data_IF_334648235943
#
_entry.id   IF_334648235943
#
_cell.length_a   1.000
_cell.length_b   1.000
_cell.length_c   1.000
_cell.angle_alpha   90.00
_cell.angle_beta   90.00
_cell.angle_gamma   90.00
#
_symmetry.space_group_name_H-M   'P 1'
#
loop_
_entity.id
_entity.type
_entity.pdbx_description
1 polymer ?
#
# COMPACT_ATOMS: atom_id res chain seq x y z
N UNK A 1 4.01 31.65 -6.48
CA UNK A 1 3.81 29.96 -6.90
C UNK A 1 3.36 29.69 -6.05
N UNK A 2 2.57 28.40 -5.18
CA UNK A 2 2.33 27.60 -4.47
C UNK A 2 2.88 26.43 -4.65
N UNK A 3 4.18 26.47 -3.82
CA UNK A 3 5.02 24.66 -4.06
C UNK A 3 4.07 23.75 -3.36
N UNK A 4 3.38 22.96 -4.29
CA UNK A 4 2.24 21.83 -3.63
C UNK A 4 3.33 21.37 -2.44
N UNK A 5 2.42 21.42 -1.61
CA UNK A 5 2.89 20.85 -0.20
C UNK A 5 2.68 18.95 0.16
N UNK A 6 2.19 18.64 -1.09
CA UNK A 6 1.68 17.18 -0.95
C UNK A 6 3.19 16.88 -0.97
N UNK A 7 3.56 15.68 -0.27
CA UNK A 7 4.95 14.82 -0.55
C UNK A 7 4.46 14.01 -2.15
N UNK A 8 5.83 13.98 -2.55
CA UNK A 8 5.97 13.52 -3.70
C UNK A 8 5.12 12.12 -3.89
N UNK A 9 4.85 11.35 -4.77
CA UNK A 9 4.29 10.33 -5.26
C UNK A 9 5.40 9.08 -5.18
N UNK A 10 4.82 8.13 -4.31
CA UNK A 10 5.36 7.06 -4.22
C UNK A 10 5.97 6.31 -5.73
N UNK A 11 7.32 6.11 -6.28
CA UNK A 11 7.75 5.35 -7.41
C UNK A 11 8.00 3.75 -7.03
N UNK A 12 8.41 3.50 -6.14
CA UNK A 12 8.46 1.95 -5.50
C UNK A 12 7.51 1.69 -4.60
N UNK A 13 7.19 0.43 -4.23
CA UNK A 13 6.60 -0.58 -2.83
C UNK A 13 6.85 -0.12 -1.91
N UNK A 14 7.98 -0.21 -1.81
CA UNK A 14 8.92 0.34 -0.72
C UNK A 14 8.23 1.55 -0.32
N UNK A 15 8.64 2.59 -1.08
CA UNK A 15 8.55 3.98 -0.71
C UNK A 15 5.94 4.50 -0.10
N UNK A 16 5.72 3.37 -1.30
CA UNK A 16 4.34 3.08 -0.91
C UNK A 16 4.18 2.72 0.33
N UNK A 17 4.31 1.83 0.76
CA UNK A 17 4.46 0.86 2.27
C UNK A 17 4.87 2.07 3.50
N UNK A 18 6.07 2.89 3.02
CA UNK A 18 6.67 3.34 4.05
C UNK A 18 5.25 4.87 4.68
N UNK A 19 4.92 5.58 2.98
CA UNK A 19 4.15 6.90 3.22
C UNK A 19 2.80 5.94 3.99
N UNK A 20 2.05 4.85 3.76
CA UNK A 20 1.05 4.38 4.40
C UNK A 20 1.74 4.38 5.75
N UNK A 21 2.81 3.56 6.45
CA UNK A 21 3.18 3.51 7.61
C UNK A 21 3.25 4.95 8.38
N UNK A 22 3.43 6.16 7.81
CA UNK A 22 3.92 7.61 8.30
C UNK A 22 2.41 8.12 8.45
N UNK A 23 1.64 7.12 7.47
CA UNK A 23 0.21 8.18 7.37
C UNK A 23 -0.94 7.46 8.45
N UNK A 24 -0.62 6.56 8.78
CA UNK A 24 -1.59 5.29 10.04
C UNK A 24 -1.27 5.42 11.21
N UNK A 25 -2.10 5.91 11.83
CA UNK A 25 -1.49 5.78 13.87
C UNK A 25 -1.98 4.44 13.90
N UNK A 26 -1.32 4.30 15.01
CA UNK A 26 -1.00 2.98 16.07
C UNK A 26 -2.17 2.02 15.47
N UNK A 27 -3.73 2.48 16.06
CA UNK A 27 -4.57 1.29 15.88
C UNK A 27 -4.79 0.98 14.34
N UNK A 28 -4.73 1.79 13.43
CA UNK A 28 -4.97 1.25 11.64
C UNK A 28 -4.05 0.39 11.40
N UNK A 29 -3.01 0.54 12.33
CA UNK A 29 -1.41 -0.63 12.05
C UNK A 29 -2.02 -1.70 12.49
N UNK A 30 -2.67 -1.64 13.40
CA UNK A 30 -2.82 -3.42 14.04
C UNK A 30 -4.05 -3.63 13.54
N UNK A 31 -5.14 -2.79 12.89
CA UNK A 31 -6.11 -3.27 12.28
C UNK A 31 -5.58 -4.26 10.89
N UNK A 32 -4.78 -3.47 10.26
CA UNK A 32 -4.49 -4.08 8.96
C UNK A 32 -3.26 -5.36 9.12
N UNK A 33 -2.54 -5.40 10.86
CA UNK A 33 -1.57 -6.25 11.35
C UNK A 33 -2.29 -7.63 11.41
N UNK A 34 -3.63 -7.61 12.59
CA UNK A 34 -4.67 -8.28 12.49
C UNK A 34 -5.57 -8.89 11.83
N UNK A 35 -5.64 -8.45 10.38
CA UNK A 35 -6.45 -9.00 9.48
C UNK A 35 -5.60 -9.92 8.72
N UNK A 36 -6.89 -10.70 8.69
CA UNK A 36 -6.33 -12.04 7.94
C UNK A 36 -6.29 -11.83 6.18
N UNK A 37 -5.61 -12.63 6.06
CA UNK A 37 -4.44 -12.33 4.54
C UNK A 37 -5.89 -12.38 4.25
N UNK A 38 -6.46 -13.87 4.12
CA UNK A 38 -8.11 -13.72 3.01
C UNK A 38 -8.87 -12.60 3.39
N UNK A 39 -9.05 -11.74 3.71
CA UNK A 39 -9.61 -10.58 4.58
C UNK A 39 -9.11 -9.12 3.70
N UNK A 40 -7.85 -9.06 3.53
CA UNK A 40 -7.33 -8.04 2.67
C UNK A 40 -8.08 -7.83 1.69
N UNK A 41 -8.76 -8.48 0.83
CA UNK A 41 -9.67 -8.33 -0.05
C UNK A 41 -10.69 -6.96 0.46
N UNK A 42 -11.24 -6.85 1.70
CA UNK A 42 -12.39 -6.17 1.85
C UNK A 42 -11.89 -4.78 2.23
N UNK A 43 -9.93 -5.11 2.68
CA UNK A 43 -9.06 -3.18 2.77
C UNK A 43 -9.06 -3.01 1.32
N UNK A 44 -9.10 -3.92 0.12
CA UNK A 44 -8.71 -3.66 -1.09
C UNK A 44 -10.36 -2.59 -1.50
N UNK A 45 -11.04 -1.95 -0.68
CA UNK A 45 -12.10 -1.73 -1.30
C UNK A 45 -11.93 0.24 -1.00
N UNK A 46 -11.97 0.04 0.33
CA UNK A 46 -11.43 1.26 0.55
C UNK A 46 -10.02 1.67 0.99
N UNK A 47 -9.16 0.75 1.04
CA UNK A 47 -7.72 1.28 1.14
C UNK A 47 -7.06 0.90 -0.40
N UNK A 48 -7.52 0.28 -0.68
CA UNK A 48 -7.01 -0.11 -1.99
C UNK A 48 -7.85 1.75 -2.93
N UNK A 49 -8.72 1.33 -2.97
CA UNK A 49 -9.30 3.17 -3.73
C UNK A 49 -7.97 3.95 -3.32
N UNK A 50 -8.03 3.86 -2.12
CA UNK A 50 -7.66 5.06 -1.61
C UNK A 50 -5.87 5.07 -2.44
N UNK A 51 -5.23 3.95 -2.27
CA UNK A 51 -4.04 3.92 -2.89
C UNK A 51 -4.16 4.19 -4.84
N UNK A 52 -4.48 3.60 -5.14
CA UNK A 52 -4.83 3.52 -6.64
C UNK A 52 -5.76 5.24 -6.84
N UNK A 53 -6.02 5.75 -6.32
CA UNK A 53 -6.16 7.54 -6.29
C UNK A 53 -5.09 8.47 -5.72
N UNK A 54 -4.52 8.21 -5.12
CA UNK A 54 -3.62 9.08 -4.22
C UNK A 54 -2.00 9.16 -4.81
N UNK A 55 -1.66 7.47 -5.31
CA UNK A 55 -0.32 6.95 -5.71
C UNK A 55 -0.33 6.92 -6.61
N UNK A 56 -0.89 7.74 -7.66
CA UNK A 56 -0.70 7.74 -9.12
C UNK A 56 -0.82 6.63 -10.22
N UNK A 57 -1.36 5.36 -9.57
CA UNK A 57 -1.61 4.63 -10.54
C UNK A 57 -2.44 4.27 -11.46
N UNK A 58 -3.04 4.97 -12.12
CA UNK A 58 -3.78 5.48 -13.14
C UNK A 58 -2.91 6.21 -14.06
N UNK A 59 -1.78 6.58 -13.72
CA UNK A 59 -1.05 6.88 -14.62
C UNK A 59 -0.31 5.92 -15.71
N UNK A 60 -0.41 6.81 -17.20
CA UNK A 60 -0.36 5.63 -18.10
C UNK A 60 1.64 5.33 -18.12
N UNK A 61 2.71 5.82 -17.26
CA UNK A 61 3.87 5.40 -17.51
C UNK A 61 4.23 5.42 -15.81
N UNK A 62 3.50 4.77 -15.21
CA UNK A 62 3.53 5.10 -13.49
C UNK A 62 4.05 4.17 -12.98
N UNK A 63 5.22 4.35 -12.63
CA UNK A 63 6.74 4.07 -11.75
C UNK A 63 6.59 3.20 -10.67
N UNK A 64 5.29 3.44 -10.17
CA UNK A 64 4.59 2.52 -9.22
C UNK A 64 4.35 1.17 -9.25
N UNK A 65 3.60 1.09 -10.62
CA UNK A 65 3.13 0.05 -11.81
C UNK A 65 3.87 -0.84 -11.67
N UNK A 66 4.94 -0.55 -12.49
CA UNK A 66 5.70 -1.23 -13.27
C UNK A 66 6.70 -1.86 -11.76
N UNK A 67 6.97 -1.09 -10.67
CA UNK A 67 7.87 -1.68 -9.76
C UNK A 67 6.83 -2.77 -8.83
N UNK A 68 5.60 -2.72 -8.81
CA UNK A 68 4.55 -3.36 -8.67
C UNK A 68 4.63 -5.02 -9.15
N UNK A 69 4.94 -4.99 -10.76
CA UNK A 69 4.96 -5.76 -11.91
C UNK A 69 5.91 -6.54 -11.55
N UNK A 70 7.06 -5.77 -11.33
CA UNK A 70 8.66 -6.18 -11.16
C UNK A 70 8.42 -7.67 -10.23
N UNK A 71 7.60 -7.04 -9.09
CA UNK A 71 7.75 -8.42 -7.98
C UNK A 71 7.31 -9.10 -8.09
N UNK A 72 6.23 -9.15 -8.83
CA UNK A 72 5.37 -10.40 -9.54
C UNK A 72 5.58 -11.24 -10.49
N UNK A 73 7.19 -10.74 -11.12
CA UNK A 73 7.74 -10.93 -12.35
C UNK A 73 7.06 -10.72 -13.84
N UNK A 74 5.94 -9.18 -13.93
CA UNK A 74 5.54 -8.88 -14.82
C UNK A 74 6.04 -7.47 -15.26
N UNK A 75 6.33 -6.22 -16.03
CA UNK A 75 6.78 -5.22 -17.15
C UNK A 75 5.80 -4.55 -16.07
N UNK A 76 4.38 -5.06 -15.70
CA UNK A 76 3.35 -3.88 -15.54
C UNK A 76 2.67 -4.43 -14.87
N UNK A 77 1.62 -3.70 -13.93
CA UNK A 77 0.07 -4.48 -13.69
C UNK A 77 -0.90 -3.26 -13.97
N UNK A 78 -2.26 -4.18 -14.18
CA UNK A 78 -3.49 -2.99 -14.10
C UNK A 78 -3.40 -2.28 -12.50
N UNK A 79 -4.02 -0.73 -12.39
CA UNK A 79 -3.81 -0.49 -11.16
C UNK A 79 -4.68 -1.26 -9.63
N UNK A 80 -6.00 -1.99 -9.77
CA UNK A 80 -6.59 -2.57 -9.23
C UNK A 80 -5.50 -4.22 -8.49
N UNK A 81 -4.71 -4.89 -9.64
CA UNK A 81 -3.53 -5.50 -9.02
C UNK A 81 -2.58 -4.60 -8.64
N UNK A 82 -1.97 -3.99 -9.11
CA UNK A 82 -1.00 -3.31 -8.38
C UNK A 82 -0.99 -2.69 -6.91
N UNK A 83 -2.51 -2.51 -6.39
CA UNK A 83 -3.07 -1.47 -5.25
C UNK A 83 -3.25 -2.87 -4.34
N UNK A 84 -3.29 -4.36 -5.08
CA UNK A 84 -3.41 -5.45 -4.28
C UNK A 84 -1.63 -5.63 -3.66
N UNK A 85 -0.65 -5.93 -4.66
CA UNK A 85 0.87 -6.07 -4.05
C UNK A 85 0.89 -5.04 -2.91
N UNK A 86 0.69 -3.41 -3.22
CA UNK A 86 1.28 -2.68 -2.01
C UNK A 86 0.30 -3.09 -0.83
N UNK A 87 -0.86 -3.42 -0.28
CA UNK A 87 -1.56 -4.22 0.39
C UNK A 87 -0.90 -5.21 0.86
N UNK A 88 -0.31 -6.18 0.39
CA UNK A 88 0.19 -7.33 1.24
C UNK A 88 1.50 -6.78 1.23
N UNK A 89 2.46 -6.21 0.74
CA UNK A 89 3.66 -5.83 1.40
C UNK A 89 3.33 -4.49 1.98
N UNK A 90 3.14 -3.78 2.37
CA UNK A 90 1.79 -3.25 3.99
C UNK A 90 2.03 -4.23 5.00
N UNK A 91 1.20 -5.32 4.83
CA UNK A 91 0.43 -5.98 5.36
C UNK A 91 1.62 -6.90 6.34
N UNK A 92 2.24 -7.70 5.16
CA UNK A 92 4.04 -8.07 5.57
C UNK A 92 4.56 -7.04 6.51
N UNK A 93 4.95 -5.71 6.57
CA UNK A 93 5.73 -5.20 6.80
C UNK A 93 5.14 -4.50 8.12
N UNK A 94 3.97 -4.98 8.37
CA UNK A 94 3.06 -4.84 9.76
C UNK A 94 2.95 -6.26 10.28
N UNK A 95 3.58 -7.78 10.38
CA UNK A 95 3.82 -8.38 10.84
C UNK A 95 4.60 -8.65 12.16
N UNK A 96 5.21 -8.00 12.13
CA UNK A 96 6.37 -7.73 13.52
C UNK A 96 5.19 -6.81 14.43
N UNK A 97 4.36 -6.02 14.36
CA UNK A 97 3.09 -5.21 15.28
C UNK A 97 2.27 -5.70 15.45
N UNK A 98 1.71 -7.04 15.17
CA UNK A 98 1.12 -8.12 15.13
C UNK A 98 1.31 -9.07 16.54
N UNK A 99 2.04 -9.23 16.97
CA UNK A 99 2.91 -9.70 18.29
C UNK A 99 2.67 -8.48 19.45
N UNK A 100 2.59 -7.43 18.93
CA UNK A 100 2.59 -6.60 20.12
C UNK A 100 1.28 -6.01 20.33
N UNK A 101 0.35 -6.57 19.63
CA UNK A 101 -1.11 -5.94 19.56
C UNK A 101 -1.95 -7.44 19.58
N UNK A 102 -1.68 -8.57 19.39
CA UNK A 102 -2.10 -9.41 19.56
C UNK A 102 -2.04 -10.13 21.50
N UNK A 103 -3.29 -9.29 21.91
CA UNK A 103 -3.98 -9.52 23.62
C UNK A 103 -4.23 -11.02 23.64
N UNK A 104 -3.63 -11.69 24.80
CA UNK A 104 -4.21 -12.76 24.83
C UNK A 104 -5.95 -13.02 24.72
#
# INVERSE_FOLDING_TARGET
MAKSTLPPRPRTVAEAVQRLLEEFDERQKAEVALTFNTALYLLHFSLGSYIRKTFGLWAPDSPLRRDCGRSVGRDDLPPDEASVVIVEALWERLQPYRDRYAKP
#
